data_IF_745259366311
#
_entry.id   IF_745259366311
#
_cell.length_a   1.000
_cell.length_b   1.000
_cell.length_c   1.000
_cell.angle_alpha   90.00
_cell.angle_beta   90.00
_cell.angle_gamma   90.00
#
_symmetry.space_group_name_H-M   'P 1'
#
loop_
_entity.id
_entity.type
_entity.pdbx_description
1 polymer ?
#
# COMPACT_ATOMS: atom_id res chain seq x y z
N UNK A 1 35.13 30.12 16.18
CA UNK A 1 34.32 31.35 15.96
C UNK A 1 34.46 32.04 14.74
N UNK A 2 33.48 32.44 14.50
CA UNK A 2 32.78 33.62 13.36
C UNK A 2 33.61 33.45 11.45
N UNK A 3 32.83 33.18 10.79
CA UNK A 3 32.12 34.66 10.60
C UNK A 3 33.26 34.95 9.42
N UNK A 4 33.48 35.17 8.37
CA UNK A 4 32.00 36.34 7.32
C UNK A 4 32.42 36.05 5.41
N UNK A 5 31.32 35.30 4.78
CA UNK A 5 30.60 36.19 4.36
C UNK A 5 30.80 37.19 2.87
N UNK A 6 30.00 37.09 1.76
CA UNK A 6 29.22 38.40 0.92
C UNK A 6 30.13 37.75 -0.65
N UNK A 7 29.06 37.14 -1.64
CA UNK A 7 28.16 38.10 -2.15
C UNK A 7 27.48 37.42 -3.43
N UNK A 8 25.95 37.31 -2.67
CA UNK A 8 24.80 37.55 -3.51
C UNK A 8 23.70 38.47 -2.86
N UNK A 9 22.91 39.16 -3.47
CA UNK A 9 22.15 39.96 -3.77
C UNK A 9 22.64 41.29 -4.47
N UNK A 10 21.65 42.07 -5.55
CA UNK A 10 20.50 42.12 -5.38
C UNK A 10 20.85 42.74 -7.06
N UNK A 11 19.31 42.21 -7.76
CA UNK A 11 18.98 43.05 -9.15
C UNK A 11 17.23 43.24 -8.97
N UNK A 12 16.50 44.14 -8.06
CA UNK A 12 15.24 44.34 -8.08
C UNK A 12 15.29 45.41 -8.15
N UNK A 13 14.41 45.95 -9.16
CA UNK A 13 13.46 47.02 -9.47
C UNK A 13 12.85 47.25 -10.96
N UNK A 14 11.76 46.92 -11.25
CA UNK A 14 10.42 47.67 -11.44
C UNK A 14 9.34 46.40 -12.24
N UNK A 15 8.33 46.39 -11.26
CA UNK A 15 7.07 46.55 -11.57
C UNK A 15 6.06 45.79 -10.41
N UNK A 16 5.53 46.83 -9.62
CA UNK A 16 4.67 46.41 -8.85
C UNK A 16 3.83 47.15 -9.72
N UNK A 17 2.53 46.31 -10.33
CA UNK A 17 1.37 46.33 -9.88
C UNK A 17 0.54 45.24 -10.38
N UNK A 18 -0.72 45.01 -9.63
CA UNK A 18 -1.59 43.87 -9.39
C UNK A 18 -1.24 42.31 -9.62
N UNK A 19 -1.17 41.36 -8.62
CA UNK A 19 -1.07 40.05 -8.97
C UNK A 19 -1.05 39.34 -7.83
N UNK A 20 -1.61 39.66 -6.64
CA UNK A 20 -1.86 39.54 -5.07
C UNK A 20 -2.00 38.11 -5.39
N UNK A 21 -2.68 37.16 -6.43
CA UNK A 21 -3.19 36.10 -6.62
C UNK A 21 -1.82 34.64 -7.04
N UNK A 22 -1.08 35.50 -7.86
CA UNK A 22 -0.06 34.91 -8.80
C UNK A 22 0.95 34.14 -7.54
N UNK A 23 1.62 35.15 -6.51
CA UNK A 23 2.90 34.85 -6.13
C UNK A 23 2.35 33.98 -5.01
N UNK A 24 1.21 34.28 -4.50
CA UNK A 24 0.71 33.18 -3.29
C UNK A 24 0.96 31.40 -3.67
N UNK A 25 0.13 31.51 -4.46
CA UNK A 25 -0.28 30.06 -5.70
C UNK A 25 0.95 29.47 -6.37
N UNK A 26 1.78 30.26 -6.39
CA UNK A 26 3.61 29.86 -7.00
C UNK A 26 3.98 28.98 -5.76
N UNK A 27 4.31 30.19 -4.21
CA UNK A 27 4.82 29.50 -3.51
C UNK A 27 4.23 28.54 -2.58
N UNK A 28 3.00 28.43 -2.36
CA UNK A 28 2.33 27.07 -1.81
C UNK A 28 2.29 26.23 -2.38
N UNK A 29 2.69 26.32 -3.83
CA UNK A 29 2.59 25.04 -5.08
C UNK A 29 4.31 24.15 -4.92
N UNK A 30 5.11 24.97 -4.07
CA UNK A 30 6.79 25.11 -4.11
C UNK A 30 6.81 24.00 -2.81
N UNK A 31 6.37 24.86 -1.87
CA UNK A 31 6.18 24.17 -0.39
C UNK A 31 5.12 22.84 -0.39
N UNK A 32 3.88 22.60 -1.20
CA UNK A 32 3.69 20.94 -0.96
C UNK A 32 4.79 20.12 -1.57
N UNK A 33 5.30 20.68 -3.01
CA UNK A 33 6.36 19.72 -3.22
C UNK A 33 7.61 19.50 -2.40
N UNK A 34 8.11 20.06 -1.53
CA UNK A 34 8.76 19.96 -1.09
C UNK A 34 8.64 19.00 -0.02
N UNK A 35 7.48 19.07 0.83
CA UNK A 35 6.67 17.98 1.45
C UNK A 35 7.08 16.68 0.93
N UNK A 36 6.38 16.41 -0.50
CA UNK A 36 6.66 15.35 -1.38
C UNK A 36 8.04 14.58 -1.56
N UNK A 37 9.31 15.55 -1.58
CA UNK A 37 10.24 15.22 -1.67
C UNK A 37 10.86 14.73 -0.42
N UNK A 38 10.47 15.49 0.87
CA UNK A 38 11.00 14.46 1.87
C UNK A 38 10.29 13.41 2.21
N UNK A 39 9.18 13.07 1.72
CA UNK A 39 8.49 11.53 1.95
C UNK A 39 9.00 10.41 1.02
N UNK A 40 9.20 10.93 -0.14
CA UNK A 40 9.11 9.91 -1.82
C UNK A 40 10.85 10.36 -2.09
N UNK A 41 11.38 11.10 -1.94
CA UNK A 41 13.03 11.12 -2.40
C UNK A 41 13.99 10.65 -1.45
N UNK A 42 14.35 9.22 -1.99
CA UNK A 42 15.33 8.30 -1.24
C UNK A 42 16.55 8.55 -2.22
N UNK A 43 17.67 8.99 -1.80
CA UNK A 43 18.58 8.61 -2.28
C UNK A 43 19.86 7.93 -2.34
N UNK A 44 20.91 7.86 -2.84
CA UNK A 44 22.17 6.56 -2.75
C UNK A 44 23.02 6.56 -0.97
N UNK A 45 22.74 7.84 -0.38
CA UNK A 45 22.79 7.75 1.10
C UNK A 45 22.86 7.53 2.21
N UNK A 46 20.92 7.80 2.17
CA UNK A 46 19.96 7.16 2.69
C UNK A 46 19.86 5.84 2.68
N UNK A 47 20.12 5.04 1.27
CA UNK A 47 20.59 3.50 1.65
C UNK A 47 21.98 3.02 1.86
N UNK A 48 22.53 4.12 2.65
CA UNK A 48 24.39 3.59 3.18
C UNK A 48 24.90 3.29 2.30
N UNK A 49 24.66 3.60 0.57
CA UNK A 49 26.16 3.47 -0.68
C UNK A 49 26.49 4.89 -1.33
N UNK A 50 27.21 4.51 -1.83
CA UNK A 50 27.77 5.63 -3.34
C UNK A 50 27.13 5.38 -4.54
N UNK A 51 26.86 6.66 -4.52
CA UNK A 51 26.30 7.17 -6.31
C UNK A 51 26.54 5.70 -7.32
N UNK A 52 25.83 4.99 -7.42
CA UNK A 52 27.10 4.46 -9.01
C UNK A 52 27.03 4.69 -10.14
N UNK A 53 28.27 4.67 -10.40
CA UNK A 53 28.61 5.71 -11.82
C UNK A 53 28.42 4.72 -12.92
N UNK A 54 28.82 3.81 -12.98
CA UNK A 54 28.34 2.50 -13.58
C UNK A 54 27.09 2.03 -13.72
N UNK A 55 26.06 1.87 -14.76
CA UNK A 55 24.91 1.14 -15.24
C UNK A 55 25.25 0.20 -15.89
N UNK A 56 23.91 -1.02 -15.87
CA UNK A 56 23.61 -1.86 -16.58
C UNK A 56 23.74 -1.89 -18.27
N UNK A 57 23.17 -0.94 -18.80
CA UNK A 57 23.33 -0.42 -20.13
C UNK A 57 25.21 -0.31 -20.47
N UNK A 58 25.86 0.03 -19.63
CA UNK A 58 27.15 -0.18 -19.96
C UNK A 58 27.99 -1.12 -20.38
N UNK A 59 28.84 -1.39 -21.29
CA UNK A 59 29.60 -2.60 -21.76
C UNK A 59 30.44 -3.26 -20.60
N UNK A 60 30.55 -2.63 -19.76
CA UNK A 60 31.79 -2.86 -18.86
C UNK A 60 30.93 -2.97 -17.28
N UNK A 61 29.76 -2.92 -17.40
CA UNK A 61 29.26 -3.60 -16.16
C UNK A 61 29.46 -5.03 -15.30
N UNK A 62 29.55 -6.06 -16.65
CA UNK A 62 29.67 -6.82 -16.34
C UNK A 62 31.44 -6.96 -15.52
N UNK A 63 32.23 -6.21 -14.94
CA UNK A 63 32.88 -6.65 -14.32
C UNK A 63 32.72 -5.68 -12.46
N UNK A 64 31.52 -5.42 -13.31
CA UNK A 64 30.92 -5.01 -11.03
C UNK A 64 30.05 -6.03 -10.98
N UNK A 65 29.61 -6.97 -11.59
CA UNK A 65 28.89 -8.09 -11.17
C UNK A 65 30.06 -9.55 -10.77
N UNK A 66 31.35 -9.58 -11.79
CA UNK A 66 32.37 -9.88 -11.25
C UNK A 66 32.84 -10.03 -10.08
N UNK A 67 33.24 -8.28 -9.47
CA UNK A 67 33.69 -8.03 -8.30
C UNK A 67 32.58 -8.44 -7.13
N UNK A 68 31.27 -7.95 -7.23
CA UNK A 68 30.57 -8.34 -6.59
C UNK A 68 30.57 -9.85 -6.57
N UNK A 69 30.40 -10.64 -6.85
CA UNK A 69 30.45 -12.26 -6.99
C UNK A 69 32.07 -12.79 -6.04
N UNK A 70 33.20 -11.87 -6.21
CA UNK A 70 34.26 -12.05 -5.53
C UNK A 70 34.27 -11.95 -3.89
N UNK A 71 33.96 -10.52 -3.91
CA UNK A 71 33.95 -9.89 -2.49
C UNK A 71 32.43 -10.92 -1.60
N UNK A 72 31.48 -11.67 -2.27
CA UNK A 72 30.27 -11.76 -1.40
C UNK A 72 31.13 -13.68 -1.32
N UNK A 73 31.86 -14.04 -2.25
CA UNK A 73 32.47 -15.56 -2.10
C UNK A 73 33.59 -15.20 -0.75
N UNK A 74 34.20 -14.16 -0.78
CA UNK A 74 35.25 -14.17 0.48
C UNK A 74 34.83 -13.59 2.04
N UNK A 75 33.21 -13.28 1.67
CA UNK A 75 32.57 -12.57 2.73
C UNK A 75 32.56 -14.31 3.63
N UNK A 76 32.95 -14.50 5.22
CA UNK A 76 32.39 -15.79 5.37
C UNK A 76 32.07 -15.66 6.32
N UNK A 77 31.39 -14.52 7.21
CA UNK A 77 30.48 -14.67 8.52
C UNK A 77 28.84 -14.09 7.65
N UNK A 78 28.16 -14.80 7.84
CA UNK A 78 26.46 -15.11 7.25
C UNK A 78 26.24 -13.83 7.66
N UNK A 79 25.94 -12.78 8.76
CA UNK A 79 25.72 -11.56 8.96
C UNK A 79 25.74 -10.67 7.89
N UNK A 80 27.78 -10.50 8.12
CA UNK A 80 28.02 -10.14 6.68
C UNK A 80 28.08 -10.29 5.33
N UNK A 81 27.29 -11.45 5.20
CA UNK A 81 27.38 -11.80 3.83
C UNK A 81 25.61 -11.42 3.66
N UNK A 82 25.04 -11.48 4.31
CA UNK A 82 23.38 -10.95 4.49
C UNK A 82 23.59 -9.64 4.17
N UNK A 83 24.06 -8.84 5.15
CA UNK A 83 24.52 -7.33 5.02
C UNK A 83 25.05 -6.92 3.46
N UNK A 84 26.14 -7.69 2.98
CA UNK A 84 26.83 -7.30 1.94
C UNK A 84 25.70 -7.19 0.91
N UNK A 85 25.01 -8.72 0.19
CA UNK A 85 23.78 -8.72 -0.72
C UNK A 85 22.60 -7.81 -0.73
N UNK A 86 22.25 -7.48 1.09
CA UNK A 86 21.18 -6.38 0.76
C UNK A 86 22.14 -4.82 0.42
N UNK A 87 23.52 -4.53 0.82
CA UNK A 87 24.08 -3.43 -0.09
C UNK A 87 23.93 -3.31 -1.36
N UNK A 88 23.88 -4.73 -1.93
CA UNK A 88 24.28 -4.79 -3.18
C UNK A 88 22.53 -4.75 -4.35
N UNK A 89 21.39 -4.76 -3.21
CA UNK A 89 19.79 -5.05 -3.19
C UNK A 89 19.79 -3.58 -3.85
N UNK A 90 20.54 -2.30 -2.95
CA UNK A 90 20.20 -1.23 -2.76
C UNK A 90 20.92 -0.42 -4.12
N UNK A 91 22.17 -1.03 -4.37
CA UNK A 91 22.89 -0.17 -5.61
C UNK A 91 22.02 -0.73 -6.80
N UNK A 92 21.62 -1.89 -7.00
CA UNK A 92 20.91 -2.17 -8.26
C UNK A 92 19.87 -1.71 -8.24
N UNK A 93 18.92 -1.21 -7.09
CA UNK A 93 17.88 -0.66 -7.24
C UNK A 93 18.23 0.93 -7.66
N UNK A 94 18.87 1.44 -7.27
CA UNK A 94 19.51 2.88 -7.46
C UNK A 94 20.19 3.02 -9.21
N UNK A 95 20.62 1.78 -9.29
CA UNK A 95 20.81 1.96 -10.98
C UNK A 95 19.74 1.74 -11.58
N UNK A 96 18.51 0.99 -11.52
CA UNK A 96 17.23 1.08 -12.06
C UNK A 96 16.39 2.05 -12.26
N UNK A 97 16.64 2.66 -10.86
CA UNK A 97 16.44 4.47 -10.87
C UNK A 97 16.76 5.36 -11.84
N UNK A 98 18.29 5.29 -11.68
CA UNK A 98 18.82 6.16 -12.55
C UNK A 98 18.21 5.54 -14.80
N UNK A 99 18.40 4.33 -14.84
CA UNK A 99 17.54 3.74 -16.05
C UNK A 99 16.38 4.27 -16.31
N UNK A 100 15.64 4.45 -15.48
CA UNK A 100 14.26 4.97 -15.77
C UNK A 100 14.14 6.59 -16.16
N UNK A 101 15.10 7.47 -14.91
CA UNK A 101 15.38 8.91 -15.05
C UNK A 101 15.75 8.79 -16.42
N UNK A 102 16.68 8.14 -17.22
CA UNK A 102 17.22 8.46 -18.40
C UNK A 102 16.27 8.33 -19.48
N UNK A 103 14.68 7.49 -19.06
CA UNK A 103 14.30 7.43 -20.36
C UNK A 103 14.74 5.94 -20.76
N UNK A 104 15.56 4.78 -20.54
CA UNK A 104 16.38 3.46 -21.01
C UNK A 104 14.95 3.08 -21.37
N UNK A 105 15.70 2.65 -22.50
CA UNK A 105 14.79 1.23 -23.01
C UNK A 105 13.91 0.38 -22.07
N UNK A 106 12.63 0.29 -22.54
CA UNK A 106 11.88 -0.82 -21.37
C UNK A 106 12.56 -2.26 -21.34
N UNK A 107 12.88 -2.61 -21.62
CA UNK A 107 14.06 -3.84 -22.27
C UNK A 107 14.99 -3.58 -21.14
N UNK A 108 15.80 -2.55 -20.72
CA UNK A 108 16.51 -2.75 -20.12
C UNK A 108 16.17 -2.51 -18.41
N UNK A 109 15.03 -1.71 -18.46
CA UNK A 109 14.43 -1.17 -17.53
C UNK A 109 13.84 -2.93 -16.54
N UNK A 110 13.28 -3.72 -17.39
CA UNK A 110 12.71 -4.94 -16.59
C UNK A 110 13.67 -6.30 -16.60
N UNK A 111 15.12 -5.80 -17.43
CA UNK A 111 16.55 -6.63 -16.94
C UNK A 111 16.88 -5.97 -15.95
N UNK A 112 17.07 -4.93 -15.87
CA UNK A 112 17.34 -4.02 -13.94
C UNK A 112 16.81 -4.34 -12.71
N UNK A 113 15.52 -4.47 -13.06
CA UNK A 113 14.10 -4.92 -12.41
C UNK A 113 14.37 -6.45 -11.79
N UNK A 114 14.52 -7.62 -12.49
CA UNK A 114 14.36 -9.18 -12.80
C UNK A 114 16.83 -9.17 -11.54
N UNK A 115 17.47 -7.98 -12.02
CA UNK A 115 18.74 -7.97 -11.65
C UNK A 115 18.26 -7.71 -9.77
N UNK A 116 17.36 -6.64 -9.82
CA UNK A 116 17.13 -6.44 -8.19
C UNK A 116 16.26 -7.07 -7.80
N UNK A 117 15.70 -8.05 -8.25
CA UNK A 117 14.48 -9.41 -7.89
C UNK A 117 15.26 -10.59 -7.57
N UNK A 118 16.44 -10.37 -8.13
CA UNK A 118 17.54 -11.71 -8.20
C UNK A 118 18.22 -11.23 -6.91
N UNK A 119 18.69 -10.26 -6.60
CA UNK A 119 19.14 -9.84 -4.98
C UNK A 119 18.49 -10.03 -3.91
N UNK A 120 17.17 -9.33 -4.04
CA UNK A 120 16.55 -9.62 -2.84
C UNK A 120 16.58 -11.40 -2.97
N UNK A 121 16.11 -12.12 -3.65
CA UNK A 121 15.90 -13.49 -3.10
C UNK A 121 17.12 -14.27 -2.45
N UNK A 122 18.56 -13.42 -3.14
CA UNK A 122 19.96 -14.01 -2.61
C UNK A 122 19.81 -13.85 -1.12
N UNK A 123 19.26 -12.51 -0.99
CA UNK A 123 19.70 -11.86 0.48
C UNK A 123 18.76 -13.22 1.57
N UNK A 124 17.71 -13.46 0.91
CA UNK A 124 16.85 -14.54 1.75
C UNK A 124 17.50 -15.31 1.86
N UNK A 125 17.94 -16.11 0.65
CA UNK A 125 18.75 -17.59 0.61
C UNK A 125 20.14 -17.11 1.86
N UNK A 126 20.76 -15.83 2.35
CA UNK A 126 21.72 -16.04 2.99
C UNK A 126 21.61 -15.63 4.55
N UNK A 127 20.28 -15.00 4.75
CA UNK A 127 19.60 -15.26 5.93
C UNK A 127 18.62 -16.36 6.39
N UNK A 128 18.60 -17.32 5.58
CA UNK A 128 18.05 -18.79 5.83
C UNK A 128 19.15 -19.66 6.64
N UNK A 129 20.70 -18.98 6.27
CA UNK A 129 21.83 -20.29 6.68
C UNK A 129 22.20 -19.72 8.07
N UNK A 130 21.31 -18.01 8.64
CA UNK A 130 21.59 -17.59 10.03
C UNK A 130 21.24 -18.33 10.77
N UNK A 131 21.56 -18.72 12.22
CA UNK A 131 21.40 -19.79 12.94
C UNK A 131 20.62 -19.30 14.22
N UNK A 132 21.13 -17.85 14.39
CA UNK A 132 20.72 -17.07 15.62
C UNK A 132 19.42 -16.20 15.49
N UNK A 133 19.07 -15.86 16.14
CA UNK A 133 17.58 -15.05 16.61
C UNK A 133 18.42 -13.19 16.90
N UNK A 134 17.19 -12.32 16.71
CA UNK A 134 17.68 -11.29 16.80
C UNK A 134 18.00 -10.68 18.30
N UNK A 135 17.12 -11.93 19.60
CA UNK A 135 17.10 -11.84 20.53
C UNK A 135 18.62 -12.69 21.15
N UNK A 136 18.51 -13.22 20.29
CA UNK A 136 20.38 -13.92 20.72
C UNK A 136 21.60 -13.69 20.14
N UNK A 137 21.60 -12.78 19.17
CA UNK A 137 23.20 -12.24 18.62
C UNK A 137 22.29 -10.88 18.35
N UNK A 138 23.20 -9.84 19.16
CA UNK A 138 23.54 -8.73 18.97
C UNK A 138 23.63 -7.82 17.29
N UNK A 139 24.31 -9.06 16.81
CA UNK A 139 25.08 -8.51 14.97
C UNK A 139 24.14 -9.07 14.07
N UNK A 140 23.10 -9.69 14.53
CA UNK A 140 21.49 -9.89 13.70
C UNK A 140 20.17 -8.83 13.95
N UNK A 141 20.31 -8.28 15.18
CA UNK A 141 19.87 -7.18 15.75
C UNK A 141 20.33 -6.36 14.86
N UNK A 142 20.88 -5.59 15.19
CA UNK A 142 21.58 -4.41 14.15
C UNK A 142 21.39 -4.23 13.06
N UNK A 143 21.86 -5.93 12.09
CA UNK A 143 21.93 -6.22 10.78
C UNK A 143 19.70 -6.01 10.63
N UNK A 144 19.07 -6.19 11.42
CA UNK A 144 17.79 -5.94 11.16
C UNK A 144 17.22 -4.49 11.50
N UNK A 145 17.78 -4.14 12.28
CA UNK A 145 17.36 -2.63 12.09
C UNK A 145 17.96 -1.74 11.11
N UNK A 146 18.95 -1.80 10.18
CA UNK A 146 19.22 -1.54 8.78
C UNK A 146 18.64 -2.09 8.13
N UNK A 147 18.38 -3.08 8.25
CA UNK A 147 17.46 -3.68 6.89
C UNK A 147 16.05 -3.09 6.97
N UNK A 148 15.33 -3.17 8.07
CA UNK A 148 14.24 -2.63 8.19
C UNK A 148 14.31 -1.13 7.57
N UNK A 149 14.68 -0.10 7.76
CA UNK A 149 14.73 0.97 7.54
C UNK A 149 15.80 0.53 5.88
N UNK A 150 15.89 0.24 5.38
CA UNK A 150 16.23 0.05 3.73
C UNK A 150 15.26 -0.58 3.25
N UNK A 151 14.62 -1.64 3.46
CA UNK A 151 13.68 -2.25 2.74
C UNK A 151 12.51 -1.39 2.48
N UNK A 152 12.04 -0.64 3.42
CA UNK A 152 11.15 1.15 3.66
C UNK A 152 11.43 1.82 2.64
N UNK A 153 12.49 2.18 2.63
CA UNK A 153 13.41 3.04 1.01
C UNK A 153 13.40 2.54 -0.30
N UNK A 154 13.16 1.00 0.36
CA UNK A 154 13.02 0.41 -1.53
C UNK A 154 11.80 0.75 -1.40
N UNK A 155 10.87 -0.01 -1.02
CA UNK A 155 9.64 -0.16 -1.30
C UNK A 155 8.95 1.44 -1.32
N UNK A 156 9.37 2.66 -1.17
CA UNK A 156 9.25 4.07 -1.54
C UNK A 156 9.44 4.20 -2.84
N UNK A 157 11.10 3.78 -2.86
CA UNK A 157 11.22 4.09 -5.01
C UNK A 157 10.70 3.10 -5.75
N UNK A 158 10.39 1.92 -5.47
CA UNK A 158 9.63 0.84 -6.15
C UNK A 158 8.11 1.80 -6.35
N UNK A 159 7.48 2.12 -4.96
CA UNK A 159 6.40 2.41 -5.75
C UNK A 159 6.50 4.00 -6.56
N UNK A 160 7.22 4.77 -6.18
CA UNK A 160 7.64 6.28 -7.44
C UNK A 160 7.89 5.45 -8.64
N UNK A 161 8.62 4.55 -8.50
CA UNK A 161 9.17 3.84 -9.70
C UNK A 161 8.09 3.32 -11.03
N UNK A 162 6.85 3.26 -10.40
CA UNK A 162 5.84 2.33 -10.93
C UNK A 162 4.89 3.41 -11.80
N UNK A 163 5.14 4.87 -11.07
CA UNK A 163 4.67 6.06 -12.05
C UNK A 163 5.34 6.49 -13.05
N UNK A 164 6.69 6.65 -12.98
CA UNK A 164 7.70 6.67 -14.28
C UNK A 164 8.07 6.01 -14.90
N UNK A 165 7.45 4.70 -14.99
CA UNK A 165 7.98 3.79 -15.94
C UNK A 165 7.52 3.35 -17.24
N UNK A 166 7.51 3.42 -18.35
CA UNK A 166 6.88 3.05 -19.46
C UNK A 166 5.81 1.80 -19.34
N UNK A 167 4.68 2.00 -20.11
CA UNK A 167 3.59 0.97 -19.39
C UNK A 167 4.03 -0.61 -20.05
N UNK A 168 5.14 -0.30 -20.70
CA UNK A 168 5.81 -2.13 -20.99
C UNK A 168 6.66 -2.52 -19.71
N UNK A 169 7.02 -1.82 -19.03
CA UNK A 169 7.85 -2.31 -18.04
C UNK A 169 7.29 -2.30 -16.84
N UNK A 170 6.03 -1.14 -16.57
CA UNK A 170 5.35 -1.42 -14.83
C UNK A 170 4.89 -2.77 -14.50
N UNK A 171 4.17 -3.54 -15.43
CA UNK A 171 3.70 -4.71 -14.74
C UNK A 171 5.35 -5.78 -13.83
N UNK A 172 6.42 -5.66 -14.23
CA UNK A 172 7.26 -5.84 -13.86
C UNK A 172 7.93 -5.25 -12.65
N UNK A 173 7.84 -3.98 -12.18
CA UNK A 173 8.03 -2.92 -11.59
C UNK A 173 6.81 -3.44 -10.15
N UNK A 174 5.93 -3.65 -10.89
CA UNK A 174 5.10 -4.57 -9.49
C UNK A 174 5.09 -5.65 -9.08
N UNK A 175 5.54 -6.53 -9.88
CA UNK A 175 6.67 -8.19 -9.64
C UNK A 175 7.14 -7.87 -8.59
N UNK A 176 8.02 -6.95 -8.65
CA UNK A 176 9.20 -6.77 -8.36
C UNK A 176 8.91 -6.25 -6.46
N UNK A 177 7.99 -5.21 -6.63
CA UNK A 177 7.89 -4.82 -5.21
C UNK A 177 6.90 -5.29 -4.37
N UNK A 178 5.88 -6.29 -5.10
CA UNK A 178 5.49 -7.22 -4.33
C UNK A 178 6.48 -8.43 -4.06
N UNK A 179 7.26 -8.65 -4.91
CA UNK A 179 7.80 -9.79 -4.48
C UNK A 179 9.59 -8.90 -3.13
N UNK A 180 9.36 -7.72 -3.00
CA UNK A 180 10.09 -7.46 -2.21
C UNK A 180 9.72 -7.58 -1.11
N UNK A 181 8.30 -6.93 -0.97
CA UNK A 181 7.81 -7.32 0.34
C UNK A 181 7.40 -8.70 0.98
N UNK A 182 7.55 -9.74 0.25
CA UNK A 182 7.24 -11.18 0.36
C UNK A 182 8.36 -10.85 1.36
N UNK A 183 9.92 -11.12 0.37
CA UNK A 183 11.10 -11.55 0.98
C UNK A 183 11.15 -10.62 2.30
N UNK A 184 10.73 -9.39 2.58
CA UNK A 184 11.17 -8.58 3.05
C UNK A 184 10.51 -9.32 4.23
N UNK A 185 9.18 -9.80 4.91
CA UNK A 185 7.94 -10.60 5.68
C UNK A 185 8.97 -11.77 6.23
N UNK A 186 9.68 -12.92 4.78
CA UNK A 186 10.10 -13.50 5.00
C UNK A 186 11.21 -13.83 6.32
N UNK A 187 11.93 -12.80 5.72
CA UNK A 187 13.85 -12.75 6.64
C UNK A 187 13.54 -11.63 8.36
N UNK A 188 12.44 -11.30 7.98
CA UNK A 188 12.02 -10.66 9.27
C UNK A 188 11.26 -11.31 10.01
N UNK A 189 10.67 -12.16 9.96
CA UNK A 189 10.29 -13.51 10.24
C UNK A 189 11.30 -14.60 10.82
N UNK A 190 12.09 -14.79 10.14
CA UNK A 190 13.13 -16.07 10.16
C UNK A 190 13.89 -15.08 11.16
N UNK A 191 14.24 -13.96 11.27
CA UNK A 191 15.64 -13.53 12.37
C UNK A 191 14.96 -13.02 13.75
N UNK A 192 13.95 -12.67 13.22
CA UNK A 192 13.40 -12.10 15.07
C UNK A 192 11.70 -12.68 14.77
N UNK A 193 11.22 -13.61 16.32
CA UNK A 193 9.90 -14.22 16.67
C UNK A 193 8.92 -13.14 17.50
N UNK A 194 9.70 -12.27 18.03
CA UNK A 194 8.96 -11.40 19.16
C UNK A 194 8.26 -10.59 18.42
N UNK A 195 6.43 -10.70 17.50
CA UNK A 195 5.86 -9.62 17.51
C UNK A 195 6.02 -7.78 17.97
N UNK A 196 6.28 -7.95 19.28
CA UNK A 196 6.54 -6.66 19.36
C UNK A 196 7.89 -6.16 19.04
N UNK A 197 8.62 -7.04 18.86
CA UNK A 197 10.16 -6.41 18.54
C UNK A 197 10.29 -6.15 16.74
N UNK A 198 9.15 -6.90 15.76
CA UNK A 198 8.91 -6.65 14.75
C UNK A 198 8.63 -5.43 14.61
N UNK A 199 7.13 -4.95 15.03
CA UNK A 199 6.67 -3.67 15.77
C UNK A 199 7.18 -2.53 16.10
N UNK A 200 7.95 -2.53 16.91
CA UNK A 200 9.30 -1.43 17.43
C UNK A 200 10.19 -1.03 16.20
N UNK A 201 11.31 -1.75 15.82
CA UNK A 201 11.91 -1.84 14.41
C UNK A 201 11.16 -1.38 13.46
N UNK A 202 9.75 -1.69 12.92
CA UNK A 202 9.36 -1.09 12.17
C UNK A 202 8.61 0.18 12.05
N UNK A 203 8.03 0.38 13.70
CA UNK A 203 7.83 2.09 13.90
C UNK A 203 8.68 2.71 14.01
N UNK A 204 10.12 2.15 14.65
CA UNK A 204 11.62 3.12 14.58
C UNK A 204 11.91 3.76 12.88
N UNK A 205 11.97 2.64 12.04
CA UNK A 205 12.30 2.91 10.86
C UNK A 205 11.85 3.75 10.07
N UNK A 206 9.62 3.76 10.30
CA UNK A 206 9.06 5.08 9.64
C UNK A 206 8.86 6.13 10.61
N UNK A 207 9.33 6.70 11.41
CA UNK A 207 9.61 7.46 12.30
C UNK A 207 10.69 8.75 11.94
N UNK A 208 11.66 7.97 11.58
CA UNK A 208 13.03 8.37 10.71
C UNK A 208 12.64 9.17 9.75
N UNK A 209 13.25 10.24 9.95
CA UNK A 209 12.83 11.68 8.87
C UNK A 209 11.44 12.24 8.29
N UNK A 210 11.19 12.54 7.50
CA UNK A 210 9.91 12.97 6.70
C UNK A 210 9.58 14.46 6.54
N UNK A 211 8.48 14.43 6.24
CA UNK A 211 7.03 15.40 6.09
C UNK A 211 6.67 15.28 7.81
N UNK A 212 5.62 16.74 7.98
CA UNK A 212 4.74 16.42 8.56
C UNK A 212 3.82 15.87 8.42
N UNK A 213 3.59 15.10 6.64
CA UNK A 213 2.48 14.43 6.55
C UNK A 213 2.84 12.92 6.41
N UNK A 214 3.68 12.52 6.74
CA UNK A 214 4.79 11.27 6.89
C UNK A 214 3.43 9.97 6.78
N UNK A 215 2.94 10.21 7.62
CA UNK A 215 2.14 9.51 8.81
C UNK A 215 1.33 8.94 7.57
N UNK A 216 0.98 9.53 6.58
CA UNK A 216 -0.32 8.98 5.67
C UNK A 216 0.41 8.03 4.77
N UNK A 217 1.78 8.51 4.34
CA UNK A 217 2.47 7.76 3.48
C UNK A 217 2.69 6.29 4.43
N UNK A 218 3.82 6.61 5.42
CA UNK A 218 3.82 4.82 6.50
C UNK A 218 2.29 4.22 6.76
N UNK A 219 1.25 5.07 6.77
CA UNK A 219 0.08 3.93 6.92
C UNK A 219 -0.58 3.35 5.23
N UNK A 220 0.30 3.46 4.45
CA UNK A 220 0.11 3.03 2.89
C UNK A 220 0.98 1.84 2.75
N UNK A 221 2.33 2.18 3.20
CA UNK A 221 3.35 1.20 3.60
C UNK A 221 3.45 0.23 4.54
N UNK A 222 2.91 0.02 5.47
CA UNK A 222 2.38 -0.69 6.74
C UNK A 222 1.16 -1.15 5.93
N UNK A 223 0.16 -1.02 4.95
CA UNK A 223 -1.08 -1.94 4.41
C UNK A 223 0.02 -2.52 3.51
N UNK A 224 0.75 -2.12 2.82
CA UNK A 224 1.78 -3.16 1.58
C UNK A 224 1.99 -4.36 2.44
N UNK A 225 2.70 -3.64 3.67
CA UNK A 225 3.50 -4.48 4.76
C UNK A 225 2.70 -5.87 4.69
N UNK A 226 1.68 -5.57 5.44
CA UNK A 226 0.50 -6.82 6.24
C UNK A 226 -0.13 -7.31 5.19
N UNK A 227 -0.58 -7.17 4.15
CA UNK A 227 -0.58 -8.13 2.69
C UNK A 227 0.33 -9.12 2.42
N UNK A 228 1.62 -8.75 2.50
CA UNK A 228 2.72 -9.63 2.07
C UNK A 228 3.13 -10.46 3.56
N UNK A 229 3.28 -9.60 4.34
CA UNK A 229 4.40 -10.17 5.78
C UNK A 229 2.76 -11.48 6.10
N UNK A 230 3.89 -12.92 6.62
CA UNK A 230 3.36 -13.85 7.13
C UNK A 230 2.31 -13.58 8.23
N UNK A 231 1.03 -14.80 8.55
CA UNK A 231 0.07 -14.35 9.37
C UNK A 231 0.41 -14.16 10.40
N UNK A 232 1.81 -14.79 11.05
CA UNK A 232 2.14 -14.22 12.38
C UNK A 232 2.52 -12.98 12.82
N UNK A 233 2.77 -12.21 11.76
CA UNK A 233 3.27 -11.03 12.06
C UNK A 233 2.31 -10.16 11.99
N UNK A 234 1.29 -10.69 11.28
CA UNK A 234 -0.01 -9.22 10.92
C UNK A 234 -0.12 -8.20 12.07
N UNK A 235 -0.64 -8.94 13.18
CA UNK A 235 -1.05 -8.41 14.36
C UNK A 235 -0.15 -7.38 14.52
N UNK A 236 1.72 -7.43 14.56
CA UNK A 236 2.32 -6.41 14.98
C UNK A 236 2.09 -5.33 13.93
N UNK A 237 2.05 -5.85 12.24
CA UNK A 237 1.35 -4.39 11.79
C UNK A 237 0.44 -3.92 11.53
N UNK A 238 -0.73 -4.40 12.10
CA UNK A 238 -1.94 -3.96 12.49
C UNK A 238 -1.76 -3.14 13.80
N UNK A 239 -1.25 -2.92 14.97
CA UNK A 239 -0.98 -2.25 15.60
C UNK A 239 0.33 -0.83 15.07
N UNK A 240 1.24 -1.34 14.59
CA UNK A 240 1.82 0.20 14.08
C UNK A 240 0.61 0.84 12.72
N UNK A 241 -0.16 -0.10 12.40
CA UNK A 241 -1.05 1.06 11.52
C UNK A 241 -1.90 1.66 12.52
N UNK A 242 -2.62 1.20 13.60
CA UNK A 242 -2.92 1.76 15.07
C UNK A 242 -2.94 2.98 15.21
N UNK A 243 -1.08 2.68 15.47
CA UNK A 243 -0.17 4.00 16.26
C UNK A 243 0.08 4.79 15.25
N UNK A 244 0.28 4.51 13.88
CA UNK A 244 0.24 5.70 12.73
C UNK A 244 -0.73 6.59 12.58
N UNK A 245 -1.94 5.68 12.48
CA UNK A 245 -3.24 6.72 12.17
C UNK A 245 -3.54 7.67 13.91
N UNK A 246 -3.20 7.32 14.24
CA UNK A 246 -3.51 8.19 16.39
C UNK A 246 -2.73 9.33 15.46
N UNK A 247 -1.58 9.20 15.45
CA UNK A 247 -0.52 10.43 15.33
C UNK A 247 -0.55 10.92 13.83
N UNK A 248 -1.64 10.33 13.17
CA UNK A 248 -1.80 11.26 11.85
C UNK A 248 -3.11 11.52 12.03
N UNK A 249 -4.02 11.40 12.71
CA UNK A 249 -5.32 12.04 13.66
C UNK A 249 -4.73 13.34 14.75
N UNK A 250 -3.41 13.02 15.08
CA UNK A 250 -3.08 14.04 16.19
C UNK A 250 -2.74 15.55 15.58
N UNK A 251 -1.65 14.28 14.71
CA UNK A 251 -1.83 15.86 13.35
C UNK A 251 -2.34 16.32 13.18
N UNK A 252 -3.69 15.95 12.40
CA UNK A 252 -4.23 17.13 11.59
C UNK A 252 -5.27 17.86 12.76
N UNK A 253 -5.26 17.45 13.84
CA UNK A 253 -6.19 17.91 14.93
C UNK A 253 -5.44 19.39 15.37
N UNK A 254 -3.79 19.17 15.74
CA UNK A 254 -3.19 20.63 15.71
C UNK A 254 -2.74 21.24 14.70
N UNK A 255 -3.05 21.07 13.52
CA UNK A 255 -2.78 21.43 11.83
C UNK A 255 -3.30 22.69 11.68
N UNK A 256 -2.67 23.65 11.41
CA UNK A 256 -3.27 25.04 10.97
C UNK A 256 -4.22 25.04 9.57
N UNK A 257 -5.01 25.81 9.54
CA UNK A 257 -5.50 25.96 8.07
C UNK A 257 -4.77 26.20 7.02
N UNK A 258 -3.90 26.61 6.46
CA UNK A 258 -2.21 26.59 5.93
C UNK A 258 -2.66 25.25 5.24
N UNK A 259 -1.59 24.64 6.43
CA UNK A 259 -0.88 23.08 6.45
C UNK A 259 -1.93 22.03 6.00
N UNK A 260 -3.43 22.52 6.62
CA UNK A 260 -4.07 22.01 5.76
C UNK A 260 -4.64 21.69 4.55
N UNK A 261 -4.30 23.06 3.81
CA UNK A 261 -4.48 22.88 2.12
C UNK A 261 -3.14 22.13 1.78
N UNK A 262 -2.23 22.30 2.15
CA UNK A 262 -0.74 21.60 1.55
C UNK A 262 -0.69 19.90 2.24
N UNK A 263 -1.74 19.56 2.97
CA UNK A 263 -1.77 18.24 3.22
C UNK A 263 -2.88 17.55 2.41
N UNK A 264 -3.51 18.05 1.52
CA UNK A 264 -4.99 18.08 0.90
C UNK A 264 -4.18 17.92 -0.70
N UNK A 265 -3.02 18.92 -1.20
CA UNK A 265 -1.87 18.88 -2.51
C UNK A 265 -1.24 17.68 -2.27
N UNK A 266 -0.39 17.46 -0.60
CA UNK A 266 0.07 16.41 -0.48
C UNK A 266 -0.57 14.73 -1.39
N UNK A 267 -2.15 14.91 -0.52
CA UNK A 267 -2.54 13.54 -0.78
C UNK A 267 -2.98 13.45 -1.95
N UNK A 268 -3.06 14.41 -2.31
CA UNK A 268 -3.44 14.44 -4.51
C UNK A 268 -1.80 14.22 -4.90
N UNK A 269 -1.29 14.49 -4.74
CA UNK A 269 -0.13 13.76 -5.02
C UNK A 269 1.28 13.07 -5.21
N UNK A 270 1.24 12.41 -4.03
CA UNK A 270 1.45 11.43 -2.85
C UNK A 270 1.42 9.65 -3.58
N UNK A 271 2.90 9.68 -3.98
CA UNK A 271 2.80 8.76 -5.28
C UNK A 271 2.03 7.46 -4.53
N UNK A 272 1.79 6.46 -5.02
CA UNK A 272 1.28 5.06 -4.37
C UNK A 272 -0.34 4.44 -5.13
N UNK A 273 -0.46 3.41 -3.89
CA UNK A 273 -1.92 2.71 -4.66
C UNK A 273 -3.14 3.97 -4.15
N UNK A 274 -3.60 4.23 -5.29
CA UNK A 274 -5.17 5.08 -4.94
C UNK A 274 -6.06 4.46 -4.30
N UNK A 275 -6.17 3.41 -4.56
CA UNK A 275 -7.29 2.50 -3.28
C UNK A 275 -6.90 2.48 -2.46
N UNK A 276 -5.62 2.41 -1.58
CA UNK A 276 -5.64 1.67 -0.36
C UNK A 276 -5.23 3.54 0.45
N UNK A 277 -4.96 4.35 -0.71
CA UNK A 277 -5.23 5.93 -0.04
C UNK A 277 -6.60 6.18 0.39
N UNK A 278 -7.67 5.87 -0.59
CA UNK A 278 -8.89 5.64 -0.45
C UNK A 278 -9.03 5.16 0.87
N UNK A 279 -8.65 4.19 1.12
CA UNK A 279 -9.37 3.21 2.32
C UNK A 279 -8.54 4.08 3.71
N UNK A 280 -7.23 4.56 3.29
CA UNK A 280 -6.56 5.16 4.99
C UNK A 280 -8.08 6.26 5.24
N UNK A 281 -8.27 7.21 3.78
CA UNK A 281 -8.81 8.14 4.13
C UNK A 281 -10.30 7.83 4.58
N UNK A 282 -10.81 6.94 4.28
CA UNK A 282 -12.13 5.89 4.76
C UNK A 282 -12.06 6.16 6.67
N UNK A 283 -10.98 5.86 6.73
CA UNK A 283 -10.89 5.34 7.82
C UNK A 283 -10.35 6.39 8.89
N UNK A 284 -10.07 7.43 8.34
CA UNK A 284 -9.70 8.81 9.31
C UNK A 284 -10.38 9.82 8.98
N UNK A 285 -12.02 9.41 7.79
CA UNK A 285 -13.23 10.16 8.13
C UNK A 285 -13.94 9.63 9.55
N UNK A 286 -13.56 8.37 10.15
CA UNK A 286 -14.36 7.81 11.16
C UNK A 286 -13.66 8.81 12.29
N UNK A 287 -12.59 8.71 12.59
CA UNK A 287 -11.93 9.07 13.14
C UNK A 287 -12.18 10.53 13.60
N UNK A 288 -12.08 11.73 12.86
CA UNK A 288 -12.44 13.19 12.95
C UNK A 288 -13.57 13.52 12.57
N UNK A 289 -14.92 12.44 13.08
CA UNK A 289 -16.36 12.91 12.75
C UNK A 289 -16.57 13.78 13.47
N UNK A 290 -16.01 14.27 14.83
CA UNK A 290 -16.54 15.44 15.96
C UNK A 290 -15.65 16.74 15.36
N UNK A 291 -14.64 16.74 14.13
CA UNK A 291 -14.48 17.73 13.80
C UNK A 291 -14.85 18.32 12.50
N UNK A 292 -16.00 19.27 12.23
CA UNK A 292 -16.65 19.47 11.00
C UNK A 292 -15.56 20.26 9.67
N UNK A 293 -14.64 20.90 10.52
CA UNK A 293 -13.73 22.03 9.77
C UNK A 293 -12.48 20.96 8.73
N UNK A 294 -12.31 20.23 9.61
CA UNK A 294 -11.52 19.03 9.13
C UNK A 294 -12.05 17.67 8.34
N UNK A 295 -13.18 17.95 9.06
CA UNK A 295 -13.97 16.45 7.73
C UNK A 295 -14.71 16.70 6.77
N UNK A 296 -14.86 18.23 6.41
CA UNK A 296 -15.24 19.02 5.07
C UNK A 296 -14.13 18.79 4.15
N UNK A 297 -13.09 18.87 4.47
CA UNK A 297 -11.57 19.35 3.68
C UNK A 297 -11.87 17.65 3.31
N UNK A 298 -11.35 16.56 4.39
CA UNK A 298 -10.97 15.33 4.29
C UNK A 298 -11.89 14.89 2.83
N UNK A 299 -13.22 15.33 3.12
CA UNK A 299 -14.14 14.67 2.18
C UNK A 299 -13.83 15.16 0.61
N UNK A 300 -13.60 16.66 0.61
CA UNK A 300 -13.05 16.45 -0.39
C UNK A 300 -11.70 15.89 -1.45
N UNK A 301 -10.92 16.01 -0.48
CA UNK A 301 -9.68 15.21 -0.66
C UNK A 301 -10.14 13.41 -0.94
N UNK A 302 -11.09 12.97 -0.92
CA UNK A 302 -11.60 11.91 -0.74
C UNK A 302 -12.24 11.25 -1.83
N UNK A 303 -13.01 12.66 -2.44
CA UNK A 303 -13.97 12.57 -3.43
C UNK A 303 -12.64 12.60 -4.66
N UNK A 304 -11.25 12.98 -4.83
CA UNK A 304 -10.56 13.75 -5.53
C UNK A 304 -9.62 12.54 -5.90
N UNK A 305 -8.97 11.82 -4.44
CA UNK A 305 -8.56 10.23 -4.91
C UNK A 305 -9.37 9.36 -5.33
N UNK A 306 -10.95 9.57 -5.35
CA UNK A 306 -11.93 8.65 -5.77
C UNK A 306 -11.69 8.90 -7.65
N UNK A 307 -11.87 10.48 -7.58
CA UNK A 307 -11.69 10.33 -9.22
C UNK A 307 -10.51 9.74 -9.80
N UNK A 308 -9.25 9.55 -8.91
CA UNK A 308 -8.04 9.07 -10.00
C UNK A 308 -8.03 7.39 -9.97
N UNK A 309 -9.08 7.06 -8.66
CA UNK A 309 -9.24 5.31 -8.64
C UNK A 309 -9.84 5.16 -9.85
N UNK A 310 -10.92 5.98 -10.13
CA UNK A 310 -11.94 5.75 -11.43
C UNK A 310 -11.28 5.83 -12.74
N UNK A 311 -10.23 6.88 -13.30
CA UNK A 311 -9.40 7.10 -13.64
C UNK A 311 -8.38 5.56 -14.26
N UNK A 312 -7.63 5.48 -13.16
CA UNK A 312 -7.15 4.09 -13.15
C UNK A 312 -7.57 3.04 -13.58
N UNK A 313 -9.10 3.05 -12.84
CA UNK A 313 -9.53 1.38 -13.32
C UNK A 313 -10.63 1.81 -15.00
N UNK A 314 -10.37 2.91 -15.49
CA UNK A 314 -10.94 2.74 -16.51
C UNK A 314 -9.69 2.96 -17.94
N UNK A 315 -8.48 3.52 -17.45
CA UNK A 315 -7.27 2.71 -18.33
C UNK A 315 -6.95 1.23 -17.86
N UNK A 316 -7.35 0.68 -17.12
CA UNK A 316 -7.18 -0.67 -16.92
C UNK A 316 -8.00 -1.85 -17.93
N UNK A 317 -9.11 -0.67 -18.05
CA UNK A 317 -10.35 -1.34 -18.47
C UNK A 317 -9.69 -2.02 -20.05
N UNK A 318 -8.92 -0.52 -20.67
CA UNK A 318 -8.78 -0.89 -21.85
C UNK A 318 -8.19 -2.53 -22.27
N UNK A 319 -7.09 -2.23 -21.07
CA UNK A 319 -5.93 -3.36 -21.03
C UNK A 319 -6.60 -4.71 -20.58
N UNK A 320 -7.25 -4.94 -20.19
CA UNK A 320 -8.05 -6.42 -19.08
C UNK A 320 -9.23 -6.12 -19.78
N UNK A 321 -9.70 -5.97 -20.13
CA UNK A 321 -11.31 -5.25 -20.72
C UNK A 321 -12.51 -5.80 -19.87
N UNK A 322 -12.17 -4.66 -18.56
CA UNK A 322 -13.18 -4.48 -17.51
C UNK A 322 -14.03 -3.82 -17.72
N UNK A 323 -15.33 -4.30 -17.05
CA UNK A 323 -16.52 -3.35 -17.40
C UNK A 323 -16.10 -1.85 -16.70
N UNK A 324 -17.49 -1.04 -17.65
CA UNK A 324 -17.50 0.26 -17.41
C UNK A 324 -18.16 0.49 -15.93
N UNK A 325 -17.37 0.98 -14.99
CA UNK A 325 -18.43 1.11 -13.21
C UNK A 325 -18.12 2.86 -13.34
N UNK A 326 -19.50 2.78 -12.72
CA UNK A 326 -19.67 4.25 -12.69
C UNK A 326 -18.96 4.79 -11.24
N UNK A 327 -17.98 6.11 -10.57
CA UNK A 327 -18.20 6.79 -9.32
C UNK A 327 -19.62 6.63 -8.77
N UNK A 328 -19.52 6.31 -7.41
CA UNK A 328 -20.55 6.33 -6.60
C UNK A 328 -20.89 7.98 -6.58
N UNK A 329 -22.16 7.95 -5.82
CA UNK A 329 -22.73 9.33 -5.74
C UNK A 329 -21.80 10.05 -4.15
N UNK A 330 -21.54 11.03 -3.94
CA UNK A 330 -21.33 11.39 -2.89
C UNK A 330 -21.66 11.32 -1.94
N UNK A 331 -22.97 11.33 -1.54
CA UNK A 331 -24.16 10.66 -0.55
C UNK A 331 -24.09 9.28 -0.76
N UNK A 332 -23.58 8.68 -1.04
CA UNK A 332 -23.83 6.83 -1.73
C UNK A 332 -23.71 5.94 -0.40
N UNK A 333 -23.16 6.77 0.66
CA UNK A 333 -22.74 5.68 2.11
C UNK A 333 -21.74 6.68 3.31
N UNK A 334 -23.36 7.30 3.54
CA UNK A 334 -22.78 8.66 4.76
C UNK A 334 -22.31 8.02 6.15
N UNK A 335 -22.44 7.37 6.36
CA UNK A 335 -22.39 6.47 7.75
C UNK A 335 -21.22 4.96 7.62
N UNK A 336 -20.76 4.69 6.23
CA UNK A 336 -20.30 3.75 6.39
C UNK A 336 -19.04 4.12 5.41
N UNK A 337 -18.42 2.70 4.84
CA UNK A 337 -16.92 2.99 4.23
C UNK A 337 -17.87 2.47 2.36
N UNK A 338 -17.35 2.97 1.82
CA UNK A 338 -17.06 2.91 0.10
C UNK A 338 -15.86 1.91 -0.22
N UNK A 339 -16.64 0.64 -0.54
CA UNK A 339 -15.33 0.15 -0.54
C UNK A 339 -15.53 -0.98 -2.41
N UNK A 340 -14.70 -0.78 -3.12
CA UNK A 340 -14.40 -1.79 -4.37
C UNK A 340 -14.62 -3.07 -4.58
N UNK A 341 -15.28 -3.32 -4.98
CA UNK A 341 -15.71 -5.16 -5.76
C UNK A 341 -14.93 -5.33 -6.54
N UNK A 342 -13.70 -6.27 -6.50
CA UNK A 342 -13.27 -6.76 -8.03
C UNK A 342 -13.30 -8.50 -8.47
N UNK A 343 -13.66 -8.38 -9.85
CA UNK A 343 -13.42 -9.68 -10.03
C UNK A 343 -12.24 -10.88 -9.94
N UNK A 344 -12.10 -11.52 -10.94
CA UNK A 344 -10.72 -12.47 -10.49
C UNK A 344 -9.53 -12.16 -11.52
N UNK A 345 -9.83 -11.07 -12.63
CA UNK A 345 -9.02 -10.33 -12.86
C UNK A 345 -8.27 -9.13 -12.21
N UNK A 346 -9.23 -8.67 -11.04
CA UNK A 346 -8.61 -7.35 -10.13
C UNK A 346 -9.61 -6.09 -10.94
N UNK A 347 -10.64 -6.33 -12.23
CA UNK A 347 -11.53 -5.06 -12.52
C UNK A 347 -12.33 -4.79 -11.40
N UNK A 348 -12.76 -3.34 -11.40
CA UNK A 348 -13.83 -3.21 -10.40
C UNK A 348 -15.13 -3.41 -10.52
N UNK A 349 -15.77 -3.98 -10.42
CA UNK A 349 -16.86 -4.31 -10.77
C UNK A 349 -18.40 -3.68 -10.64
N UNK A 350 -18.26 -3.28 -9.41
CA UNK A 350 -19.36 -2.58 -8.36
C UNK A 350 -18.57 -1.64 -7.08
N UNK A 351 -19.35 -0.52 -6.77
CA UNK A 351 -18.92 -0.05 -4.91
C UNK A 351 -19.80 -0.89 -3.75
N UNK A 352 -19.64 -1.40 -2.73
CA UNK A 352 -19.97 -1.71 -2.28
C UNK A 352 -20.24 -0.50 -0.76
N UNK A 353 -21.15 -0.32 -0.18
CA UNK A 353 -21.88 0.54 1.02
C UNK A 353 -21.28 -0.24 1.96
N UNK A 354 -20.44 -0.14 2.92
CA UNK A 354 -20.21 -1.49 4.14
C UNK A 354 -20.00 -0.44 5.50
N UNK A 355 -21.37 -0.84 6.16
CA UNK A 355 -21.42 -0.11 7.28
C UNK A 355 -21.08 -0.56 8.31
N UNK A 356 -20.16 -0.54 9.31
CA UNK A 356 -19.41 -1.48 10.48
C UNK A 356 -20.47 -1.56 11.40
N UNK A 357 -20.19 -2.90 12.19
CA UNK A 357 -21.18 -2.73 13.27
C UNK A 357 -21.19 -2.14 14.49
N UNK A 358 -19.89 -1.36 14.98
CA UNK A 358 -19.24 -0.63 16.05
C UNK A 358 -20.21 0.46 15.62
N UNK A 359 -20.78 0.60 14.71
CA UNK A 359 -21.48 2.47 14.22
C UNK A 359 -22.71 2.41 14.95
N UNK A 360 -23.36 0.74 15.33
CA UNK A 360 -24.75 0.97 15.39
C UNK A 360 -24.92 0.73 17.25
N UNK A 361 -23.34 0.41 17.67
CA UNK A 361 -23.55 0.15 18.84
C UNK A 361 -23.61 1.42 19.92
N UNK A 362 -23.90 1.61 20.86
CA UNK A 362 -23.49 2.65 21.33
C UNK A 362 -22.62 2.11 22.30
N UNK A 363 -21.56 3.01 22.57
CA UNK A 363 -19.86 1.95 23.91
C UNK A 363 -20.15 2.04 25.20
N UNK A 364 -20.18 0.65 25.44
CA UNK A 364 -20.25 0.99 27.00
C UNK A 364 -18.99 1.71 27.77
N UNK A 365 -19.44 2.40 28.84
CA UNK A 365 -18.63 3.06 29.36
C UNK A 365 -16.89 2.67 29.53
N UNK A 366 -16.12 3.65 28.98
CA UNK A 366 -14.49 3.67 29.54
C UNK A 366 -13.83 2.96 29.70
N UNK A 367 -13.19 2.07 29.09
CA UNK A 367 -11.90 1.22 29.19
C UNK A 367 -11.09 0.60 27.82
N UNK A 368 -11.80 0.81 26.56
CA UNK A 368 -11.34 0.36 25.08
C UNK A 368 -11.04 1.49 24.40
N UNK A 369 -10.00 1.56 24.05
CA UNK A 369 -9.55 2.44 22.61
C UNK A 369 -9.70 1.78 21.56
N UNK A 370 -10.84 1.68 20.91
CA UNK A 370 -10.28 1.27 19.40
C UNK A 370 -10.20 2.25 18.04
N UNK A 371 -9.30 2.02 17.32
CA UNK A 371 -9.14 3.13 16.06
C UNK A 371 -9.87 2.34 14.82
N UNK A 372 -10.62 3.10 14.24
CA UNK A 372 -11.69 3.21 13.21
C UNK A 372 -10.52 2.47 11.60
N UNK A 373 -9.26 1.86 11.90
CA UNK A 373 -8.32 1.01 10.35
C UNK A 373 -9.36 0.55 10.23
N UNK A 374 -9.36 0.47 8.52
CA UNK A 374 -10.17 -0.90 7.94
C UNK A 374 -9.18 -2.02 7.91
N UNK A 375 -9.33 -2.80 8.57
CA UNK A 375 -8.80 -4.49 8.39
C UNK A 375 -10.09 -5.44 8.59
N UNK A 376 -11.36 -5.20 8.11
CA UNK A 376 -12.68 -5.99 8.66
C UNK A 376 -12.79 -7.21 9.00
N UNK A 377 -13.19 -7.44 9.53
CA UNK A 377 -13.45 -9.20 9.89
C UNK A 377 -15.28 -9.17 10.05
N UNK A 378 -15.64 -10.71 9.88
CA UNK A 378 -16.92 -10.97 9.77
C UNK A 378 -16.74 -11.52 10.81
N UNK A 379 -17.91 -10.85 11.96
CA UNK A 379 -18.44 -11.40 13.12
C UNK A 379 -18.91 -12.97 13.59
N UNK A 380 -19.28 -14.14 14.41
CA UNK A 380 -20.29 -14.85 14.54
C UNK A 380 -21.54 -14.28 14.50
N UNK A 381 -21.62 -13.46 14.43
CA UNK A 381 -23.44 -12.71 14.85
C UNK A 381 -23.68 -12.42 13.11
N UNK A 382 -23.05 -12.88 11.94
CA UNK A 382 -22.88 -12.39 10.47
C UNK A 382 -22.72 -10.71 10.08
N UNK A 383 -22.71 -9.93 11.23
CA UNK A 383 -22.30 -8.27 11.17
C UNK A 383 -20.22 -8.05 10.62
N UNK A 384 -20.07 -7.70 10.16
CA UNK A 384 -18.56 -6.47 9.71
C UNK A 384 -18.62 -5.97 10.64
N UNK A 385 -17.40 -6.17 11.47
CA UNK A 385 -17.15 -5.31 11.89
C UNK A 385 -15.43 -4.40 11.55
N UNK A 386 -14.93 -2.79 11.78
CA UNK A 386 -13.95 -2.04 10.59
C UNK A 386 -12.62 -3.09 11.19
N UNK A 387 -12.48 -3.78 12.27
CA UNK A 387 -11.14 -4.55 12.66
C UNK A 387 -11.50 -5.40 13.55
N UNK A 388 -10.75 -6.58 14.45
CA UNK A 388 -10.55 -7.37 15.38
C UNK A 388 -10.87 -6.78 17.07
N UNK A 389 -10.78 -5.49 16.89
CA UNK A 389 -10.35 -4.65 17.75
C UNK A 389 -12.41 -4.88 18.35
N UNK A 390 -12.41 -4.15 17.49
CA UNK A 390 -14.09 -3.83 17.34
C UNK A 390 -15.05 -5.23 17.79
N UNK A 391 -14.58 -6.36 17.38
CA UNK A 391 -15.47 -7.55 17.21
C UNK A 391 -14.95 -7.86 19.03
N UNK A 392 -13.88 -7.73 19.39
CA UNK A 392 -13.61 -8.18 20.93
C UNK A 392 -14.43 -7.19 21.97
N UNK A 393 -14.46 -6.18 21.24
CA UNK A 393 -15.12 -4.71 22.22
C UNK A 393 -16.59 -5.26 22.20
N UNK A 394 -17.13 -5.61 20.94
CA UNK A 394 -18.82 -6.23 20.98
C UNK A 394 -19.15 -7.50 21.53
N UNK A 395 -17.74 -8.29 22.27
CA UNK A 395 -17.75 -9.59 23.01
C UNK A 395 -18.29 -10.36 21.50
N UNK A 396 -17.85 -10.70 20.18
CA UNK A 396 -18.30 -11.55 19.54
C UNK A 396 -17.22 -12.22 19.26
N UNK A 397 -17.57 -13.65 18.60
CA UNK A 397 -16.13 -13.92 18.13
C UNK A 397 -16.24 -14.16 16.30
N UNK A 398 -14.62 -13.63 15.84
CA UNK A 398 -14.22 -13.69 14.61
C UNK A 398 -14.28 -14.32 13.60
N UNK A 399 -15.92 -14.83 13.16
CA UNK A 399 -15.88 -15.91 12.08
C UNK A 399 -15.01 -16.33 11.02
N UNK A 400 -14.89 -15.33 10.77
CA UNK A 400 -13.61 -15.23 9.41
C UNK A 400 -12.91 -13.72 8.87
N UNK A 401 -11.73 -13.81 8.13
CA UNK A 401 -11.42 -12.46 8.07
C UNK A 401 -11.75 -12.22 6.80
N UNK A 402 -11.59 -10.36 6.51
CA UNK A 402 -12.33 -10.02 5.88
C UNK A 402 -14.06 -9.97 5.80
N UNK A 403 -14.76 -8.55 4.81
CA UNK A 403 -15.92 -8.59 5.54
C UNK A 403 -16.96 -9.48 5.38
N UNK A 404 -18.25 -9.64 6.38
CA UNK A 404 -19.14 -10.22 5.89
C UNK A 404 -19.78 -10.62 4.71
N UNK A 405 -19.50 -11.87 4.02
CA UNK A 405 -20.64 -12.06 2.66
C UNK A 405 -22.02 -12.04 2.91
N UNK A 406 -22.50 -10.87 1.80
CA UNK A 406 -23.50 -10.69 1.70
C UNK A 406 -24.67 -12.41 1.19
N UNK A 407 -25.11 -12.91 2.37
CA UNK A 407 -25.95 -13.95 1.52
C UNK A 407 -26.97 -13.57 0.61
N UNK A 408 -27.00 -13.68 -0.53
CA UNK A 408 -27.56 -13.71 -1.67
C UNK A 408 -28.69 -14.65 -1.39
N UNK A 409 -28.76 -15.52 -0.82
CA UNK A 409 -29.64 -16.58 -0.38
C UNK A 409 -30.02 -17.06 1.34
N UNK A 410 -30.86 -17.35 1.70
CA UNK A 410 -30.86 -18.08 2.93
C UNK A 410 -31.32 -19.35 2.64
N UNK A 411 -32.15 -19.58 1.66
CA UNK A 411 -33.05 -20.53 1.49
C UNK A 411 -32.89 -20.31 -0.71
N UNK A 412 -32.75 -22.19 -0.83
CA UNK A 412 -33.49 -22.26 -2.46
C UNK A 412 -34.38 -20.69 -2.88
N UNK A 413 -35.35 -20.61 -2.06
CA UNK A 413 -35.90 -19.58 -3.00
C UNK A 413 -36.31 -18.58 -2.87
N UNK A 414 -34.94 -18.28 -2.29
CA UNK A 414 -34.88 -15.91 -2.63
C UNK A 414 -33.71 -16.74 -3.54
N UNK A 415 -33.34 -17.54 -4.47
CA UNK A 415 -32.55 -17.31 -5.63
C UNK A 415 -33.22 -17.50 -6.93
N UNK A 416 -32.99 -15.76 -7.66
CA UNK A 416 -34.02 -16.13 -8.68
C UNK A 416 -33.68 -17.21 -10.15
N UNK A 417 -35.28 -17.31 -10.00
CA UNK A 417 -35.58 -18.78 -10.56
C UNK A 417 -34.72 -18.67 -12.48
N UNK A 418 -34.47 -19.41 -12.86
CA UNK A 418 -33.83 -19.81 -14.31
C UNK A 418 -34.63 -19.46 -15.20
N UNK A 419 -34.94 -18.39 -15.76
CA UNK A 419 -35.60 -17.52 -17.15
C UNK A 419 -34.90 -17.67 -18.32
N UNK A 420 -35.01 -19.11 -19.28
CA UNK A 420 -34.25 -19.64 -20.50
C UNK A 420 -35.05 -18.27 -21.81
N UNK A 421 -34.28 -17.81 -22.27
CA UNK A 421 -34.99 -17.23 -23.72
C UNK A 421 -35.63 -18.52 -24.72
N UNK A 422 -36.36 -18.40 -25.73
CA UNK A 422 -36.65 -19.02 -26.75
C UNK A 422 -35.65 -18.64 -27.62
N UNK A 423 -34.77 -19.77 -28.44
CA UNK A 423 -33.66 -19.30 -29.24
C UNK A 423 -34.86 -19.57 -30.53
N UNK A 424 -35.27 -19.28 -31.58
CA UNK A 424 -35.98 -19.54 -32.60
C UNK A 424 -34.97 -20.79 -33.77
N UNK A 425 -34.09 -21.41 -32.98
CA UNK A 425 -33.91 -22.28 -34.06
C UNK A 425 -32.87 -23.98 -33.37
N UNK A 426 -33.18 -23.75 -32.10
CA UNK A 426 -33.19 -24.97 -31.36
C UNK A 426 -33.68 -25.27 -29.93
N UNK A 427 -34.50 -25.97 -29.83
CA UNK A 427 -35.24 -26.87 -28.61
C UNK A 427 -33.76 -27.28 -27.68
N UNK A 428 -33.47 -25.93 -27.07
CA UNK A 428 -32.76 -26.22 -26.10
C UNK A 428 -33.28 -25.95 -24.64
N UNK A 429 -34.00 -26.97 -24.49
CA UNK A 429 -35.16 -27.20 -23.09
C UNK A 429 -34.20 -26.87 -21.79
N UNK A 430 -34.34 -25.99 -21.03
CA UNK A 430 -33.58 -25.67 -19.85
C UNK A 430 -34.79 -26.59 -18.46
N UNK A 431 -34.74 -27.97 -19.16
CA UNK A 431 -35.56 -28.88 -18.48
C UNK A 431 -33.98 -29.50 -16.69
N UNK A 432 -34.72 -29.24 -16.39
CA UNK A 432 -33.84 -29.34 -14.86
C UNK A 432 -32.90 -28.73 -14.49
N UNK A 433 -32.71 -27.35 -15.05
CA UNK A 433 -32.19 -26.63 -14.58
C UNK A 433 -32.69 -25.23 -12.98
N UNK A 434 -31.87 -26.16 -11.62
CA UNK A 434 -32.42 -25.19 -10.36
C UNK A 434 -31.33 -24.31 -10.17
N UNK A 435 -31.99 -23.01 -9.46
CA UNK A 435 -30.78 -22.08 -8.99
C UNK A 435 -30.78 -22.81 -7.36
N UNK A 436 -30.09 -22.50 -7.03
CA UNK A 436 -30.09 -23.69 -4.92
C UNK A 436 -29.12 -22.93 -4.63
N UNK A 437 -29.98 -22.52 -2.92
CA UNK A 437 -28.92 -21.90 -2.49
C UNK A 437 -28.02 -22.50 -1.95
N UNK A 438 -26.37 -22.39 -1.97
CA UNK A 438 -25.47 -23.19 -1.45
C UNK A 438 -24.07 -22.26 -0.91
N UNK A 439 -24.16 -22.27 0.05
CA UNK A 439 -23.16 -21.53 1.02
C UNK A 439 -23.74 -19.67 1.17
N UNK A 440 -24.90 -19.56 0.85
CA UNK A 440 -25.58 -18.00 1.01
C UNK A 440 -25.35 -17.62 -0.40
N UNK A 441 -24.83 -18.40 -1.64
CA UNK A 441 -24.80 -17.81 -2.59
C UNK A 441 -25.59 -18.84 -3.82
N UNK A 442 -26.67 -18.13 -4.73
CA UNK A 442 -27.15 -18.59 -5.59
C UNK A 442 -26.54 -19.84 -6.86
N UNK A 443 -26.23 -21.04 -6.91
CA UNK A 443 -25.92 -21.39 -7.89
C UNK A 443 -26.77 -22.45 -8.53
N UNK A 444 -26.41 -22.38 -9.70
CA UNK A 444 -27.40 -23.12 -10.87
C UNK A 444 -26.78 -24.41 -10.38
N UNK A 445 -27.78 -25.29 -10.70
CA UNK A 445 -27.53 -27.32 -10.74
C UNK A 445 -28.47 -27.33 -12.01
N UNK A 446 -27.36 -28.03 -12.72
CA UNK A 446 -28.94 -29.25 -14.11
C UNK A 446 -27.93 -30.49 -13.43
N UNK A 447 -29.71 -31.07 -13.54
CA UNK A 447 -29.71 -32.41 -13.57
C UNK A 447 -29.04 -32.86 -14.82
N UNK A 448 -27.68 -34.08 -14.44
CA UNK A 448 -27.23 -34.55 -15.22
C UNK A 448 -27.68 -35.91 -15.63
N UNK A 449 -28.40 -36.63 -16.60
CA UNK A 449 -28.99 -37.56 -16.46
C UNK A 449 -28.86 -38.77 -15.78
N UNK A 450 -30.04 -39.13 -14.97
CA UNK A 450 -30.01 -40.11 -14.02
C UNK A 450 -29.77 -41.24 -14.86
N UNK A 451 -28.53 -42.15 -15.23
CA UNK A 451 -28.14 -43.44 -16.15
C UNK A 451 -28.93 -44.48 -15.52
N UNK A 452 -30.67 -44.75 -15.36
CA UNK A 452 -31.19 -45.74 -15.06
C UNK A 452 -30.45 -46.80 -16.09
N UNK A 453 -30.46 -48.12 -15.21
CA UNK A 453 -29.70 -49.63 -15.61
C UNK A 453 -30.39 -49.92 -17.38
#
# INVERSE_FOLDING_TARGET
MQKITKLFFILAMSCLIFGVGADIRAQENEEATQELALDEEVSSQDLGINEPKLLPDSPFYFLKNWVRKIQSTLTFNKVKKAELENKYANEKLIELKKLVEKNADPEKIKKATENYQNQIEKIKEKVEQIKEKAADNQAVDKFLDKFVNQQILQEKILQKLEEQVPTEALEKIKEAREQHLVKFGEVMTKLEDRAEKIKEKIENALEEGGSQFKNFKNLEILKNIEEKIPEQAKEAIQQAQENALNRLKENLENMSLKDQEKFKDYIDNVSGDKEKQLQILESLKTEISEMPAIQMKLNQVRERVMEKVMEKAQEGAVIKNCPLTEKPSSNFCPNGRIVPQKDEKGCIIEFKCVIPAETQVTPPSTEFNCIALWDPVCGKDGKTYSNKCFVKLANVEVAYQGECKTKECEKDNDCPQVKCGANTTSNAKCLETTSKCVDGKCVITSATEKTEQ
#
